data_IF_560598727452
#
_entry.id   IF_560598727452
#
_cell.length_a   1.000
_cell.length_b   1.000
_cell.length_c   1.000
_cell.angle_alpha   90.00
_cell.angle_beta   90.00
_cell.angle_gamma   90.00
#
_symmetry.space_group_name_H-M   'P 1'
#
loop_
_entity.id
_entity.type
_entity.pdbx_description
1 polymer ?
#
# COMPACT_ATOMS: atom_id res chain seq x y z
N UNK A 1 0.86 -10.91 3.97
CA UNK A 1 0.17 -10.20 5.36
C UNK A 1 1.26 -9.19 5.43
N UNK A 2 1.44 -7.91 5.62
CA UNK A 2 2.35 -7.08 6.02
C UNK A 2 3.23 -7.26 7.25
N UNK A 3 4.55 -7.08 7.27
CA UNK A 3 5.73 -7.66 8.02
C UNK A 3 5.49 -6.55 9.13
N UNK A 4 6.18 -6.80 10.39
CA UNK A 4 5.88 -6.41 11.42
C UNK A 4 6.91 -6.74 12.19
N UNK A 5 7.41 -5.21 12.70
CA UNK A 5 8.89 -4.92 13.49
C UNK A 5 9.26 -6.42 14.78
N UNK A 6 10.20 -7.25 14.47
CA UNK A 6 11.04 -8.02 15.70
C UNK A 6 11.17 -6.74 16.93
N UNK A 7 11.37 -7.55 18.13
CA UNK A 7 11.46 -7.19 19.55
C UNK A 7 12.90 -6.34 18.96
N UNK A 8 12.98 -5.50 19.42
CA UNK A 8 14.46 -4.53 19.42
C UNK A 8 14.87 -3.74 18.19
N UNK A 9 14.36 -4.47 16.77
CA UNK A 9 14.46 -3.62 15.77
C UNK A 9 13.29 -2.34 15.88
N UNK A 10 14.11 -1.10 15.09
CA UNK A 10 13.53 0.09 14.86
C UNK A 10 13.15 0.60 13.94
N UNK A 11 13.13 -0.24 12.35
CA UNK A 11 13.01 -0.13 11.40
C UNK A 11 13.47 -1.42 10.70
N UNK A 12 12.05 -1.83 9.56
CA UNK A 12 11.93 -2.88 8.73
C UNK A 12 13.08 -2.29 7.69
N UNK A 13 13.42 -3.92 7.20
CA UNK A 13 14.19 -4.32 6.00
C UNK A 13 13.42 -3.19 4.49
N UNK A 14 14.11 -3.26 3.64
CA UNK A 14 13.96 -2.47 2.46
C UNK A 14 12.67 -3.84 1.88
N UNK A 15 13.30 -5.07 1.61
CA UNK A 15 12.36 -6.11 1.16
C UNK A 15 11.21 -5.81 2.29
N UNK A 16 11.36 -6.14 3.45
CA UNK A 16 9.72 -6.34 4.08
C UNK A 16 8.88 -5.06 3.56
N UNK A 17 9.33 -4.00 3.70
CA UNK A 17 9.05 -2.68 3.67
C UNK A 17 8.24 -2.24 2.08
N UNK A 18 8.62 -2.66 1.25
CA UNK A 18 8.65 -3.18 0.02
C UNK A 18 7.09 -4.06 -0.05
N UNK A 19 7.56 -5.36 0.08
CA UNK A 19 7.01 -6.37 0.44
C UNK A 19 5.39 -5.91 1.43
N UNK A 20 5.29 -5.58 2.12
CA UNK A 20 4.17 -4.63 2.65
C UNK A 20 3.43 -3.40 2.09
N UNK A 21 3.95 -2.74 1.34
CA UNK A 21 3.57 -1.75 0.31
C UNK A 21 2.94 -2.51 -0.75
N UNK A 22 3.30 -3.45 -0.88
CA UNK A 22 2.39 -4.66 -2.19
C UNK A 22 1.07 -4.84 -1.12
N UNK A 23 0.92 -5.53 -0.05
CA UNK A 23 0.30 -6.09 0.76
C UNK A 23 -0.71 -4.92 0.77
N UNK A 24 -0.42 -3.76 1.09
CA UNK A 24 -1.27 -2.41 1.49
C UNK A 24 -1.89 -2.14 0.46
N UNK A 25 -1.59 -2.12 -1.07
CA UNK A 25 -2.14 -1.87 -2.39
C UNK A 25 -3.03 -2.54 -2.92
N UNK A 26 -2.88 -4.27 -2.48
CA UNK A 26 -3.85 -4.83 -2.82
C UNK A 26 -4.83 -5.25 -1.34
N UNK A 27 -4.61 -4.42 0.06
CA UNK A 27 -5.75 -4.61 0.86
C UNK A 27 -7.01 -3.58 0.47
N UNK A 28 -6.78 -2.39 -0.15
CA UNK A 28 -7.88 -1.25 -0.43
C UNK A 28 -8.38 -1.78 -1.55
N UNK A 29 -8.19 -2.57 -2.36
CA UNK A 29 -9.45 -3.57 -3.35
C UNK A 29 -10.36 -4.18 -2.65
N UNK A 30 -9.44 -5.29 -1.71
CA UNK A 30 -10.18 -6.10 -0.92
C UNK A 30 -11.02 -5.61 0.54
N UNK A 31 -10.53 -4.34 0.97
CA UNK A 31 -11.42 -3.53 2.01
C UNK A 31 -12.63 -2.87 0.88
N UNK A 32 -12.70 -2.42 -0.51
CA UNK A 32 -13.33 -1.79 -0.96
C UNK A 32 -14.55 -2.81 -1.19
N UNK A 33 -13.81 -4.34 -1.71
CA UNK A 33 -15.05 -5.09 -1.85
C UNK A 33 -15.60 -5.50 -0.98
N UNK A 34 -15.29 -5.72 0.21
CA UNK A 34 -15.63 -5.91 1.80
C UNK A 34 -16.79 -5.34 2.22
N UNK A 35 -16.52 -3.79 2.28
CA UNK A 35 -17.25 -2.74 2.49
C UNK A 35 -18.28 -2.44 1.89
N UNK A 36 -18.17 -3.06 0.37
CA UNK A 36 -19.99 -3.35 -0.09
C UNK A 36 -20.38 -4.87 0.32
N UNK A 37 -19.98 -5.13 0.13
CA UNK A 37 -21.01 -6.53 0.80
C UNK A 37 -21.35 -6.21 2.23
N UNK A 38 -20.56 -5.88 2.98
CA UNK A 38 -21.13 -5.39 4.28
C UNK A 38 -22.35 -4.29 4.53
N UNK A 39 -22.49 -3.89 3.39
CA UNK A 39 -23.75 -3.04 3.18
C UNK A 39 -25.11 -3.93 3.03
N UNK A 40 -25.41 -4.95 2.96
CA UNK A 40 -26.37 -5.78 2.49
C UNK A 40 -26.36 -6.27 4.33
N UNK A 41 -27.73 -5.69 4.51
CA UNK A 41 -28.27 -5.58 6.24
C UNK A 41 -28.18 -7.62 7.23
N UNK A 42 -28.27 -8.24 5.94
CA UNK A 42 -28.18 -9.43 6.56
C UNK A 42 -26.87 -10.40 6.59
N UNK A 43 -25.93 -9.77 5.71
CA UNK A 43 -24.58 -9.98 6.50
C UNK A 43 -23.49 -9.08 6.83
N UNK A 44 -24.33 -7.49 7.39
CA UNK A 44 -23.47 -6.70 8.31
C UNK A 44 -24.14 -7.13 9.86
N UNK A 45 -24.94 -8.48 10.13
CA UNK A 45 -25.48 -8.99 11.38
C UNK A 45 -24.41 -10.40 11.85
N UNK A 46 -24.76 -10.66 13.02
CA UNK A 46 -24.19 -11.50 13.47
C UNK A 46 -25.31 -12.80 13.02
N UNK A 47 -24.83 -13.74 12.31
CA UNK A 47 -25.80 -14.57 11.66
C UNK A 47 -25.96 -16.06 12.35
N UNK A 48 -26.96 -16.59 12.76
CA UNK A 48 -27.09 -17.86 13.75
C UNK A 48 -26.39 -19.09 13.12
N UNK A 49 -25.81 -19.71 13.99
CA UNK A 49 -25.17 -21.09 14.05
C UNK A 49 -25.36 -21.87 12.64
N UNK A 50 -26.96 -22.28 12.92
CA UNK A 50 -27.86 -23.05 11.81
C UNK A 50 -27.17 -22.61 10.55
N UNK A 51 -27.03 -21.20 9.94
CA UNK A 51 -27.10 -20.72 8.69
C UNK A 51 -24.97 -20.48 8.06
N UNK A 52 -24.47 -20.44 9.50
CA UNK A 52 -22.91 -20.86 9.36
C UNK A 52 -22.50 -21.71 7.89
N UNK A 53 -23.22 -22.97 7.37
CA UNK A 53 -23.04 -23.70 6.22
C UNK A 53 -23.22 -23.48 4.96
N UNK A 54 -24.40 -22.07 5.11
CA UNK A 54 -24.45 -21.40 3.71
C UNK A 54 -23.69 -19.88 3.55
N UNK A 55 -23.06 -19.88 4.56
CA UNK A 55 -22.72 -18.27 4.30
C UNK A 55 -21.63 -18.24 3.05
N UNK A 56 -21.10 -19.10 2.49
CA UNK A 56 -20.38 -18.95 1.16
C UNK A 56 -21.64 -18.86 0.32
N UNK A 57 -22.43 -19.61 0.32
CA UNK A 57 -23.70 -19.36 -0.87
C UNK A 57 -24.05 -17.77 -0.57
N UNK A 58 -24.55 -17.15 0.38
CA UNK A 58 -24.55 -15.97 0.71
C UNK A 58 -23.86 -15.01 -0.05
N UNK A 59 -22.78 -14.98 0.24
CA UNK A 59 -22.03 -13.97 -0.13
C UNK A 59 -21.81 -13.98 -1.39
N UNK A 60 -21.44 -15.27 -2.14
CA UNK A 60 -21.78 -15.51 -3.59
C UNK A 60 -22.88 -14.91 -4.40
N UNK A 61 -23.66 -15.14 -3.81
CA UNK A 61 -24.99 -14.55 -4.50
C UNK A 61 -24.86 -13.10 -4.36
N UNK A 62 -24.57 -12.77 -3.11
CA UNK A 62 -24.82 -10.92 -2.91
C UNK A 62 -23.43 -10.61 -3.84
N UNK A 63 -22.61 -11.04 -4.01
CA UNK A 63 -21.64 -10.68 -4.75
C UNK A 63 -21.57 -10.54 -6.52
N UNK A 64 -22.57 -11.97 -6.83
CA UNK A 64 -23.07 -11.80 -8.47
C UNK A 64 -24.14 -10.58 -8.40
N UNK A 65 -25.24 -10.67 -7.46
CA UNK A 65 -25.96 -9.22 -7.69
C UNK A 65 -25.28 -8.09 -7.35
N UNK A 66 -24.40 -7.67 -7.23
CA UNK A 66 -23.71 -6.84 -6.91
C UNK A 66 -22.48 -6.24 -8.39
N UNK A 67 -21.92 -7.40 -8.70
CA UNK A 67 -21.24 -7.37 -9.83
C UNK A 67 -22.41 -7.30 -11.30
N UNK A 68 -23.56 -7.33 -11.48
CA UNK A 68 -24.73 -7.77 -12.29
C UNK A 68 -25.14 -6.04 -12.33
N UNK A 69 -25.86 -5.54 -10.91
CA UNK A 69 -26.26 -4.19 -10.99
C UNK A 69 -25.72 -3.17 -10.29
N UNK A 70 -24.60 -3.32 -9.44
CA UNK A 70 -23.95 -2.08 -9.35
C UNK A 70 -22.74 -1.84 -9.95
N UNK A 71 -22.24 -0.25 -9.97
CA UNK A 71 -21.00 0.51 -10.07
C UNK A 71 -20.21 -0.19 -10.18
N UNK A 72 -18.88 -0.50 -10.76
CA UNK A 72 -17.29 -0.80 -10.54
C UNK A 72 -17.04 -0.48 -9.37
N UNK A 73 -15.86 -1.02 -8.64
CA UNK A 73 -15.64 -0.70 -7.45
C UNK A 73 -14.44 0.34 -7.35
N UNK A 74 -14.05 0.64 -8.55
CA UNK A 74 -13.25 1.85 -8.60
C UNK A 74 -13.58 1.93 -10.20
N UNK A 75 -13.76 3.30 -10.97
CA UNK A 75 -13.92 3.66 -11.84
C UNK A 75 -12.28 3.51 -12.46
N UNK A 76 -12.66 2.52 -13.27
CA UNK A 76 -11.30 1.96 -13.99
C UNK A 76 -10.41 3.51 -14.60
N UNK A 77 -9.45 2.98 -13.53
CA UNK A 77 -8.32 4.59 -14.08
C UNK A 77 -7.06 4.02 -14.78
N UNK A 78 -6.93 3.93 -15.89
CA UNK A 78 -6.08 3.45 -17.18
C UNK A 78 -4.83 3.91 -16.39
N UNK A 79 -4.49 4.11 -15.27
CA UNK A 79 -2.94 4.07 -13.99
C UNK A 79 -2.83 3.34 -13.23
N UNK A 80 -3.99 2.57 -13.14
CA UNK A 80 -3.68 1.55 -11.95
C UNK A 80 -2.70 0.29 -11.95
N UNK A 81 -2.91 -0.26 -13.09
CA UNK A 81 -2.53 -1.35 -13.81
C UNK A 81 -0.76 -0.81 -13.73
N UNK A 82 -0.22 0.49 -14.68
CA UNK A 82 0.73 0.78 -14.44
C UNK A 82 1.46 1.14 -13.41
N UNK A 83 0.88 1.56 -12.23
CA UNK A 83 1.04 2.04 -11.49
C UNK A 83 1.45 0.69 -10.68
N UNK A 84 0.76 -0.36 -10.21
CA UNK A 84 0.70 -1.73 -9.56
C UNK A 84 2.06 -2.16 -10.65
N UNK A 85 2.27 -2.58 -11.61
CA UNK A 85 3.77 -2.85 -12.30
C UNK A 85 4.90 -2.22 -12.18
N UNK A 86 4.79 -0.52 -11.67
CA UNK A 86 5.92 0.28 -10.94
C UNK A 86 6.36 -0.40 -10.16
N UNK A 87 5.15 -0.75 -8.71
CA UNK A 87 5.34 -0.74 -8.20
C UNK A 87 6.17 -2.51 -7.77
N UNK A 88 5.56 -3.51 -8.26
CA UNK A 88 6.21 -4.47 -8.29
C UNK A 88 7.67 -4.73 -8.77
N UNK A 89 7.76 -3.54 -9.93
CA UNK A 89 9.43 -3.48 -10.59
C UNK A 89 10.27 -3.00 -9.64
N UNK A 90 9.44 -1.91 -8.88
CA UNK A 90 10.75 -1.64 -8.00
C UNK A 90 10.81 -2.33 -6.48
N UNK A 91 9.93 -3.06 -6.41
CA UNK A 91 10.03 -4.05 -5.44
C UNK A 91 11.13 -5.40 -5.36
N UNK A 92 11.56 -5.47 -6.98
CA UNK A 92 12.46 -6.33 -6.97
C UNK A 92 14.24 -5.82 -7.50
N UNK A 93 14.03 -4.17 -7.67
CA UNK A 93 15.15 -3.78 -7.98
C UNK A 93 16.56 -3.49 -6.91
N UNK A 94 17.75 -3.47 -7.13
CA UNK A 94 18.67 -3.08 -6.31
C UNK A 94 18.55 -1.86 -5.67
N UNK A 95 18.46 -1.69 -4.12
CA UNK A 95 18.44 -0.68 -3.90
C UNK A 95 19.68 0.41 -3.50
N UNK A 96 20.15 1.39 -4.55
CA UNK A 96 21.31 1.99 -4.56
C UNK A 96 21.37 3.09 -3.99
N UNK A 97 20.34 3.65 -3.34
CA UNK A 97 20.23 4.36 -1.94
C UNK A 97 21.02 3.85 -0.36
N UNK A 98 20.23 2.69 -0.22
CA UNK A 98 20.98 2.18 0.58
C UNK A 98 22.65 1.29 0.54
N UNK A 99 22.70 0.80 -0.79
CA UNK A 99 24.52 0.87 -0.99
C UNK A 99 25.34 2.29 -0.79
N UNK A 100 24.63 3.03 -1.09
CA UNK A 100 25.23 4.45 -1.29
C UNK A 100 25.21 5.34 0.57
N UNK A 101 23.91 4.98 0.97
CA UNK A 101 24.40 4.97 2.93
C UNK A 101 25.06 4.44 3.48
N UNK A 102 25.77 3.17 3.27
CA UNK A 102 26.41 2.60 3.91
C UNK A 102 27.43 2.70 3.38
N UNK A 103 27.83 2.83 2.18
CA UNK A 103 29.23 3.04 1.86
C UNK A 103 29.77 4.29 1.89
N UNK A 104 28.91 5.62 2.33
CA UNK A 104 29.29 6.82 2.46
C UNK A 104 29.02 7.53 4.00
N UNK A 105 28.76 6.05 4.61
CA UNK A 105 28.53 5.71 6.59
C UNK A 105 27.43 6.95 6.83
N UNK A 106 26.47 7.95 5.61
CA UNK A 106 25.60 8.58 5.63
C UNK A 106 25.20 8.74 7.08
N UNK A 107 24.74 7.41 7.73
CA UNK A 107 23.83 7.08 9.02
C UNK A 107 24.65 7.33 10.07
N UNK A 108 25.81 7.85 10.41
CA UNK A 108 26.76 8.34 11.31
C UNK A 108 27.31 9.71 11.69
N UNK A 109 26.59 10.39 10.06
CA UNK A 109 27.39 11.94 10.08
C UNK A 109 26.21 12.51 10.92
N UNK A 110 27.08 12.87 11.95
CA UNK A 110 26.78 14.47 13.14
C UNK A 110 26.17 15.25 12.51
N UNK A 111 25.28 15.77 12.20
CA UNK A 111 24.81 16.77 11.02
C UNK A 111 24.89 17.91 11.98
N UNK A 112 25.85 19.16 11.87
CA UNK A 112 26.47 20.30 11.98
C UNK A 112 25.23 20.68 11.51
N UNK A 113 24.56 21.51 12.10
CA UNK A 113 22.80 22.00 12.37
C UNK A 113 23.46 23.78 11.74
N UNK A 114 23.49 24.05 10.57
CA UNK A 114 23.83 25.59 10.33
C UNK A 114 22.39 25.70 9.75
N UNK A 115 22.52 27.11 10.09
CA UNK A 115 21.16 28.35 9.21
C UNK A 115 20.99 27.83 7.77
N UNK A 116 19.84 27.87 7.60
CA UNK A 116 19.95 27.94 5.79
C UNK A 116 20.26 29.06 5.42
N UNK A 117 20.53 29.39 4.15
CA UNK A 117 20.99 30.24 3.34
C UNK A 117 19.60 30.30 3.08
N UNK A 118 19.55 32.12 2.60
CA UNK A 118 17.96 32.67 2.40
C UNK A 118 17.90 32.16 0.72
N UNK A 119 18.76 31.46 0.35
CA UNK A 119 18.62 31.01 -1.10
C UNK A 119 18.88 29.70 -0.99
N UNK A 120 18.04 28.71 -1.09
CA UNK A 120 17.64 27.20 -1.14
C UNK A 120 18.02 26.38 -2.65
N UNK A 121 18.71 27.03 -3.22
CA UNK A 121 18.73 26.08 -4.67
C UNK A 121 18.76 24.79 -4.75
N UNK A 122 19.35 24.57 -3.91
CA UNK A 122 19.37 22.56 -3.95
C UNK A 122 18.41 22.11 -3.36
N UNK A 123 17.40 22.55 -2.65
CA UNK A 123 16.07 21.83 -2.24
C UNK A 123 14.89 21.36 -3.03
N UNK A 124 14.83 20.21 -3.19
CA UNK A 124 14.24 19.40 -4.48
C UNK A 124 12.32 19.96 -4.49
N UNK A 125 12.07 20.58 -5.67
CA UNK A 125 10.68 21.08 -5.74
C UNK A 125 9.96 19.96 -6.81
N UNK A 126 9.38 19.27 -5.55
CA UNK A 126 8.54 17.88 -5.65
C UNK A 126 7.22 18.45 -6.33
N UNK A 127 6.39 18.28 -7.32
CA UNK A 127 4.84 18.71 -8.04
C UNK A 127 4.06 16.74 -7.15
N UNK A 128 3.23 16.93 -7.51
CA UNK A 128 2.36 15.99 -6.90
C UNK A 128 2.13 14.61 -7.31
N UNK A 129 3.03 14.49 -8.57
CA UNK A 129 3.84 13.03 -9.43
C UNK A 129 4.69 12.50 -8.82
N UNK A 130 5.75 13.26 -8.69
CA UNK A 130 7.03 13.11 -7.67
C UNK A 130 6.59 12.62 -6.35
N UNK A 131 5.60 13.32 -5.83
CA UNK A 131 5.19 12.72 -4.45
C UNK A 131 4.61 11.46 -4.31
N UNK A 132 4.09 11.36 -5.46
CA UNK A 132 3.40 10.29 -5.70
C UNK A 132 4.21 8.83 -6.13
N UNK A 133 5.29 9.07 -6.96
CA UNK A 133 6.13 8.05 -7.63
C UNK A 133 7.31 7.88 -6.45
N UNK A 134 7.68 8.78 -5.51
CA UNK A 134 8.55 8.33 -3.95
C UNK A 134 7.59 7.19 -3.04
N UNK A 135 6.19 7.43 -3.40
CA UNK A 135 5.61 6.46 -2.64
C UNK A 135 5.57 4.86 -3.28
N UNK A 136 6.28 4.52 -3.97
CA UNK A 136 5.65 3.53 -4.96
C UNK A 136 7.00 1.98 -4.53
N UNK A 137 7.81 2.73 -3.01
CA UNK A 137 8.64 1.53 -3.61
C UNK A 137 10.19 2.28 -3.93
N UNK A 138 10.83 1.11 -4.00
CA UNK A 138 12.32 1.67 -3.66
C UNK A 138 13.13 0.47 -4.15
#
# INVERSE_FOLDING_TARGET
>A
MPSFLTKGQKQMTTDEANASRLVTKVRWVVESANARIKRWKYLSHVLPNKQVPYIGDYVCIVCGISNKYLPPLSPGCDNEEALASKMLHLSKRVYTLKQRVEEENLERRKTIWKEPDNILDDFPLLDEEDLRNITCGV
#
